data_IF_684579898772
#
_entry.id   IF_684579898772
#
_cell.length_a   1.000
_cell.length_b   1.000
_cell.length_c   1.000
_cell.angle_alpha   90.00
_cell.angle_beta   90.00
_cell.angle_gamma   90.00
#
_symmetry.space_group_name_H-M   'P 1'
#
loop_
_entity.id
_entity.type
_entity.pdbx_description
1 polymer ?
#
# COMPACT_ATOMS: atom_id res chain seq x y z
N UNK A 1 12.08 -0.96 -5.25
CA UNK A 1 11.95 -0.91 -3.95
C UNK A 1 10.62 0.30 -4.40
N UNK A 2 9.43 -0.25 -3.61
CA UNK A 2 8.55 0.40 -4.39
C UNK A 2 8.41 1.74 -2.86
N UNK A 3 8.71 2.57 -3.07
CA UNK A 3 8.40 4.41 -2.62
C UNK A 3 7.55 4.75 -2.31
N UNK A 4 6.48 5.07 -1.38
CA UNK A 4 5.16 5.48 -1.54
C UNK A 4 5.36 7.04 -0.67
N UNK A 5 4.51 8.12 -2.00
CA UNK A 5 4.45 8.98 -0.95
C UNK A 5 3.18 9.43 -0.59
N UNK A 6 2.81 9.10 0.33
CA UNK A 6 0.89 9.51 1.03
C UNK A 6 0.36 11.12 0.02
N UNK A 7 -0.58 11.55 -0.23
CA UNK A 7 -1.30 12.41 -0.04
C UNK A 7 -2.25 12.88 0.18
N UNK A 8 -2.67 14.16 0.72
CA UNK A 8 -4.36 14.08 0.73
C UNK A 8 -5.05 14.84 -0.24
N UNK A 9 -4.72 14.97 -1.29
CA UNK A 9 -5.38 15.05 -2.93
C UNK A 9 -5.55 13.86 -3.49
N UNK A 10 -6.76 13.27 -3.71
CA UNK A 10 -7.37 12.26 -4.43
C UNK A 10 -6.80 12.59 -5.67
N UNK A 11 -7.39 13.27 -6.66
CA UNK A 11 -7.02 13.20 -8.23
C UNK A 11 -5.42 13.65 -8.44
N UNK A 12 -4.31 13.33 -7.26
CA UNK A 12 -2.84 13.64 -7.24
C UNK A 12 -2.36 12.36 -7.42
N UNK A 13 -3.43 11.03 -6.54
CA UNK A 13 -2.85 9.69 -6.48
C UNK A 13 -2.46 8.96 -7.91
N UNK A 14 -1.70 7.98 -7.90
CA UNK A 14 -1.45 6.77 -8.74
C UNK A 14 -2.21 5.84 -8.29
N UNK A 15 -2.68 5.62 -6.86
CA UNK A 15 -3.17 4.59 -6.40
C UNK A 15 -4.12 5.19 -4.88
N UNK A 16 -5.55 4.50 -5.29
CA UNK A 16 -6.62 4.15 -4.06
C UNK A 16 -6.46 3.34 -3.32
N UNK A 17 -6.08 4.14 -1.88
CA UNK A 17 -6.20 2.14 -0.91
C UNK A 17 -7.00 2.71 -0.25
N UNK A 18 -7.42 1.89 0.40
CA UNK A 18 -8.35 1.66 1.98
C UNK A 18 -7.76 0.53 2.68
N UNK A 19 -7.30 0.78 3.89
CA UNK A 19 -6.92 -0.04 5.10
C UNK A 19 -8.15 -1.03 5.81
N UNK A 20 -8.72 -2.06 5.68
CA UNK A 20 -9.21 -2.87 6.26
C UNK A 20 -8.56 -3.23 7.27
N UNK A 21 -10.02 -3.70 8.11
CA UNK A 21 -10.08 -3.60 9.68
C UNK A 21 -9.43 -5.03 9.99
N UNK A 22 -9.72 -5.43 9.26
CA UNK A 22 -9.57 -7.72 9.20
C UNK A 22 -9.21 -8.50 7.84
N UNK A 23 -8.05 -8.97 8.03
CA UNK A 23 -7.09 -9.56 6.87
C UNK A 23 -8.14 -10.15 5.77
N UNK A 24 -9.22 -10.47 6.39
CA UNK A 24 -10.30 -11.55 5.05
C UNK A 24 -10.60 -10.40 4.20
N UNK A 25 -10.82 -9.29 4.37
CA UNK A 25 -11.37 -8.44 3.52
C UNK A 25 -10.41 -7.80 2.25
N UNK A 26 -8.89 -7.85 2.84
CA UNK A 26 -7.70 -7.19 2.01
C UNK A 26 -7.77 -7.89 0.83
N UNK A 27 -7.18 -7.13 -0.14
CA UNK A 27 -6.53 -8.17 -1.71
C UNK A 27 -5.03 -8.08 -1.64
N UNK A 28 -4.50 -7.26 -0.32
CA UNK A 28 -3.20 -7.27 -0.14
C UNK A 28 -2.58 -6.92 1.53
N UNK A 29 -2.12 -8.11 2.16
CA UNK A 29 -1.52 -7.90 3.29
C UNK A 29 -0.40 -7.07 3.26
N UNK A 30 -0.20 -5.88 4.11
CA UNK A 30 1.28 -4.63 4.02
C UNK A 30 2.01 -4.68 5.20
N UNK A 31 3.26 -4.95 4.98
CA UNK A 31 3.95 -4.51 6.28
C UNK A 31 4.94 -3.58 6.00
N UNK A 32 4.57 -2.47 6.91
CA UNK A 32 5.10 -0.77 6.99
C UNK A 32 6.61 -0.82 7.48
N UNK A 33 7.65 -0.47 6.36
CA UNK A 33 8.82 -0.57 7.05
C UNK A 33 9.37 1.03 7.46
N UNK A 34 9.99 1.19 8.43
CA UNK A 34 11.21 2.60 8.21
C UNK A 34 12.41 2.49 7.33
N UNK A 35 12.98 0.97 7.37
CA UNK A 35 14.13 0.89 6.37
C UNK A 35 13.87 0.15 5.01
N UNK A 36 14.17 1.41 3.86
CA UNK A 36 14.15 1.49 2.62
C UNK A 36 14.66 0.10 2.07
N UNK A 37 15.98 -0.73 3.24
CA UNK A 37 16.88 -1.66 2.38
C UNK A 37 15.59 -2.80 2.81
N UNK A 38 14.63 -2.93 3.35
CA UNK A 38 14.00 -3.79 3.60
C UNK A 38 12.78 -3.74 2.66
N UNK A 39 12.18 -2.97 1.62
CA UNK A 39 11.02 -2.75 1.06
C UNK A 39 11.37 -3.37 -0.72
N UNK A 40 12.08 -4.67 -0.46
CA UNK A 40 12.35 -5.35 -1.78
C UNK A 40 11.31 -5.65 -2.63
N UNK A 41 10.12 -6.31 -1.43
CA UNK A 41 8.56 -6.61 -1.83
C UNK A 41 8.02 -5.84 -2.13
N UNK A 42 6.86 -6.34 -3.16
CA UNK A 42 5.84 -5.54 -3.30
C UNK A 42 4.47 -4.99 -2.23
N UNK A 43 4.80 -6.12 -1.19
CA UNK A 43 4.18 -6.30 0.04
C UNK A 43 5.15 -5.08 1.13
N UNK A 44 5.81 -4.91 0.76
CA UNK A 44 6.90 -4.44 1.94
C UNK A 44 6.64 -3.27 1.40
N UNK A 45 6.09 -2.10 2.71
CA UNK A 45 6.05 -0.56 2.03
C UNK A 45 6.78 0.23 2.97
N UNK A 46 7.39 1.24 1.91
CA UNK A 46 8.01 2.24 2.68
C UNK A 46 7.52 3.66 2.54
N UNK A 47 7.47 4.13 3.46
CA UNK A 47 6.94 5.56 3.07
C UNK A 47 8.23 6.92 3.12
N UNK A 48 7.75 8.01 2.13
CA UNK A 48 8.51 9.02 2.26
C UNK A 48 7.71 10.60 2.07
N UNK A 49 8.27 11.31 2.63
CA UNK A 49 8.05 12.75 2.53
C UNK A 49 8.14 13.19 1.30
N UNK A 50 9.03 13.09 1.01
CA UNK A 50 9.08 13.99 -0.40
C UNK A 50 8.54 13.18 -1.48
N UNK A 51 7.75 13.66 -1.88
CA UNK A 51 7.04 13.21 -3.38
C UNK A 51 7.55 12.95 -4.64
N UNK A 52 9.05 13.76 -4.73
CA UNK A 52 10.06 12.86 -5.93
C UNK A 52 10.49 12.39 -5.91
N UNK A 53 10.66 11.64 -5.08
CA UNK A 53 11.77 10.29 -4.15
C UNK A 53 10.28 9.10 -4.55
N UNK A 54 9.72 9.02 -4.60
CA UNK A 54 8.06 7.91 -4.61
C UNK A 54 8.25 7.50 -5.81
N UNK A 55 7.93 6.26 -5.95
CA UNK A 55 7.58 5.50 -6.78
C UNK A 55 6.45 5.55 -7.63
N UNK A 56 5.32 6.10 -6.07
CA UNK A 56 4.07 6.06 -6.62
C UNK A 56 3.46 6.79 -5.03
N UNK A 57 2.24 7.72 -5.58
CA UNK A 57 1.16 8.53 -4.94
C UNK A 57 0.34 7.75 -4.65
N UNK A 58 -0.03 7.48 -3.14
CA UNK A 58 -1.36 6.57 -2.51
C UNK A 58 -1.96 7.83 -1.43
N UNK A 59 -3.43 7.76 -2.07
CA UNK A 59 -3.94 8.03 -1.45
C UNK A 59 -4.99 7.41 -0.38
N UNK A 60 -4.91 7.95 0.77
CA UNK A 60 -6.10 6.44 1.73
C UNK A 60 -7.51 7.20 1.54
N UNK A 61 -8.45 6.38 1.44
CA UNK A 61 -9.96 6.20 1.51
C UNK A 61 -10.73 6.29 2.34
N UNK A 62 -11.89 6.58 2.56
CA UNK A 62 -12.38 6.46 4.03
C UNK A 62 -13.34 5.54 3.97
N UNK A 63 -13.43 4.90 2.30
CA UNK A 63 -13.82 3.35 2.26
C UNK A 63 -13.86 2.55 1.05
N UNK A 64 -13.23 1.29 0.96
CA UNK A 64 -13.28 0.43 0.11
C UNK A 64 -13.96 0.77 -1.34
N UNK A 65 -15.10 1.07 -1.10
CA UNK A 65 -16.01 1.28 -2.33
C UNK A 65 -15.22 2.24 -3.30
N UNK A 66 -14.27 3.49 -2.77
CA UNK A 66 -13.58 4.42 -3.54
C UNK A 66 -12.14 3.93 -3.98
N UNK A 67 -11.83 2.74 -3.44
CA UNK A 67 -10.28 2.27 -3.32
C UNK A 67 -10.04 1.25 -4.44
N UNK A 68 -8.50 1.39 -5.26
CA UNK A 68 -8.56 0.54 -6.28
C UNK A 68 -7.92 -0.59 -5.75
N UNK A 69 -7.52 -1.03 -4.52
CA UNK A 69 -7.23 -1.83 -3.70
C UNK A 69 -7.35 -1.58 -2.40
N UNK A 70 -7.56 -2.71 -1.31
CA UNK A 70 -7.84 -2.82 0.14
C UNK A 70 -6.99 -3.28 0.53
N UNK A 71 -6.03 -3.08 1.59
CA UNK A 71 -4.99 -3.45 2.13
C UNK A 71 -4.93 -3.77 3.57
N UNK A 72 -4.76 -4.65 4.52
CA UNK A 72 -4.54 -4.95 5.57
C UNK A 72 -3.02 -5.00 6.26
N UNK A 73 -3.23 -3.91 7.13
CA UNK A 73 -1.55 -3.55 7.97
C UNK A 73 -1.27 -5.17 8.81
N UNK A 74 -0.02 -5.56 8.72
CA UNK A 74 -0.01 -6.34 9.51
C UNK A 74 1.93 -5.99 10.18
N UNK A 75 1.73 -6.57 11.21
CA UNK A 75 3.21 -6.27 12.07
C UNK A 75 4.41 -7.21 11.65
N UNK A 76 3.99 -8.34 11.04
CA UNK A 76 4.73 -9.49 10.93
C UNK A 76 4.88 -9.71 9.19
N UNK A 77 6.29 -9.33 8.62
CA UNK A 77 6.91 -8.78 7.66
C UNK A 77 6.30 -10.46 6.90
N UNK A 78 6.52 -11.34 7.43
CA UNK A 78 6.48 -13.14 7.13
C UNK A 78 5.38 -13.16 6.38
N UNK A 79 4.14 -12.31 7.21
CA UNK A 79 2.26 -12.22 6.33
C UNK A 79 2.19 -11.66 5.68
N UNK A 80 3.05 -10.82 5.19
CA UNK A 80 2.43 -9.89 3.79
C UNK A 80 2.86 -10.31 2.47
N UNK A 81 1.69 -10.06 1.93
CA UNK A 81 1.16 -11.08 0.82
C UNK A 81 0.16 -10.80 0.25
N UNK A 82 0.50 -11.36 -1.30
CA UNK A 82 -1.14 -10.96 -1.80
C UNK A 82 -2.33 -12.02 -1.67
N UNK A 83 -3.26 -11.01 -0.94
CA UNK A 83 -4.55 -12.48 -0.73
C UNK A 83 -5.41 -12.93 -1.97
N UNK A 84 -5.57 -11.92 -2.95
CA UNK A 84 -5.89 -11.44 -4.47
C UNK A 84 -5.10 -11.38 -5.48
N UNK A 85 -4.56 -12.33 -5.63
CA UNK A 85 -3.56 -12.61 -6.84
C UNK A 85 -4.09 -11.69 -8.31
N UNK A 86 -5.56 -11.65 -8.56
CA UNK A 86 -6.12 -10.79 -9.20
C UNK A 86 -5.54 -9.44 -9.44
N UNK A 87 -5.23 -9.15 -8.29
CA UNK A 87 -4.75 -7.73 -8.50
C UNK A 87 -3.69 -7.00 -8.02
N UNK A 88 -2.47 -7.60 -8.61
CA UNK A 88 -0.98 -8.04 -8.03
C UNK A 88 -0.52 -7.07 -9.08
N UNK A 89 -1.33 -7.16 -10.37
CA UNK A 89 -0.61 -6.14 -11.40
C UNK A 89 -1.16 -4.44 -11.07
N UNK A 90 -1.91 -4.33 -10.19
CA UNK A 90 -1.89 -2.85 -9.72
C UNK A 90 -0.79 -2.32 -8.86
N UNK A 91 0.28 -2.83 -8.53
CA UNK A 91 1.39 -2.27 -7.63
C UNK A 91 2.41 -2.47 -8.46
#
# INVERSE_FOLDING_TARGET
MPKFFVTDIESDADIKVHIADIRSEAHLAVYETDSQWEATEPQIWAFTDIRSEADKVVYFTDGAWNADIVIFKTDIMSDAGWLDSSKEGLL
#
